data_IF_735869081099
#
_entry.id   IF_735869081099
#
_cell.length_a   1.000
_cell.length_b   1.000
_cell.length_c   1.000
_cell.angle_alpha   90.00
_cell.angle_beta   90.00
_cell.angle_gamma   90.00
#
_symmetry.space_group_name_H-M   'P 1'
#
loop_
_entity.id
_entity.type
_entity.pdbx_description
1 polymer ?
#
# COMPACT_ATOMS: atom_id res chain seq x y z
N UNK A 1 18.04 -3.05 15.53
CA UNK A 1 18.23 -1.74 14.79
C UNK A 1 19.43 -2.38 13.27
N UNK A 2 19.94 -3.57 13.67
CA UNK A 2 20.99 -4.17 12.30
C UNK A 2 20.01 -5.22 11.76
N UNK A 3 18.75 -5.50 11.88
CA UNK A 3 18.21 -6.25 11.22
C UNK A 3 17.46 -5.46 9.59
N UNK A 4 17.35 -4.06 10.11
CA UNK A 4 16.49 -3.32 8.71
C UNK A 4 17.61 -3.29 7.79
N UNK A 5 18.72 -3.09 8.56
CA UNK A 5 19.47 -2.12 7.59
C UNK A 5 19.82 -2.49 5.54
N UNK A 6 19.51 -3.64 5.73
CA UNK A 6 19.53 -4.31 3.91
C UNK A 6 18.07 -3.75 3.09
N UNK A 7 17.18 -3.05 4.40
CA UNK A 7 15.91 -2.80 3.54
C UNK A 7 16.07 -1.40 3.56
N UNK A 8 16.76 -0.39 3.97
CA UNK A 8 16.58 0.89 3.95
C UNK A 8 16.46 1.58 2.61
N UNK A 9 16.94 1.44 1.70
CA UNK A 9 16.62 1.68 0.60
C UNK A 9 15.53 1.78 0.12
N UNK A 10 14.54 0.40 0.28
CA UNK A 10 13.37 0.29 -0.14
C UNK A 10 12.40 0.96 0.65
N UNK A 11 12.78 1.13 2.08
CA UNK A 11 12.40 2.21 2.45
C UNK A 11 11.82 3.63 2.45
N UNK A 12 13.22 4.17 1.79
CA UNK A 12 12.73 5.42 0.95
C UNK A 12 12.39 5.63 -0.37
N UNK A 13 12.54 4.35 -1.22
CA UNK A 13 11.41 4.17 -2.24
C UNK A 13 9.96 4.73 -1.55
N UNK A 14 9.55 3.63 -0.72
CA UNK A 14 7.95 4.06 -0.08
C UNK A 14 7.89 5.43 0.46
N UNK A 15 8.75 5.94 0.75
CA UNK A 15 8.32 7.69 1.17
C UNK A 15 8.31 8.27 -0.14
N UNK A 16 9.42 8.06 -1.26
CA UNK A 16 9.16 8.80 -1.89
C UNK A 16 7.79 8.56 -3.18
N UNK A 17 6.98 6.92 -2.77
CA UNK A 17 5.43 6.73 -3.13
C UNK A 17 4.74 7.31 -2.86
N UNK A 18 4.99 7.65 -1.20
CA UNK A 18 3.76 8.68 -0.16
C UNK A 18 3.78 9.89 -0.84
N UNK A 19 4.95 10.41 -0.48
CA UNK A 19 5.33 12.08 -1.37
C UNK A 19 4.47 12.09 -2.97
N UNK A 20 4.59 11.30 -3.47
CA UNK A 20 3.62 10.44 -4.98
C UNK A 20 2.62 10.88 -4.79
N UNK A 21 2.08 9.52 -3.94
CA UNK A 21 0.68 10.24 -3.60
C UNK A 21 0.00 11.02 -2.88
N UNK A 22 0.41 11.52 -2.38
CA UNK A 22 0.15 13.04 -1.82
C UNK A 22 0.01 14.06 -2.62
N UNK A 23 0.88 14.22 -3.74
CA UNK A 23 0.47 14.49 -4.82
C UNK A 23 -0.50 14.09 -6.02
N UNK A 24 -0.80 12.91 -5.91
CA UNK A 24 -1.70 12.41 -7.29
C UNK A 24 -3.06 12.66 -6.03
N UNK A 25 -2.99 12.46 -5.03
CA UNK A 25 -4.56 13.01 -4.30
C UNK A 25 -5.12 14.19 -4.46
N UNK A 26 -3.81 15.29 -4.31
CA UNK A 26 -4.22 16.29 -4.33
C UNK A 26 -4.46 17.20 -6.22
N UNK A 27 -4.49 16.17 -7.16
CA UNK A 27 -4.62 16.83 -8.33
C UNK A 27 -6.52 15.96 -8.47
N UNK A 28 -7.52 17.20 -8.75
CA UNK A 28 -8.81 17.24 -8.69
C UNK A 28 -8.92 16.79 -10.08
N UNK A 29 -8.37 16.62 -10.99
CA UNK A 29 -8.50 15.83 -12.29
C UNK A 29 -8.61 14.35 -12.23
N UNK A 30 -8.26 13.91 -11.19
CA UNK A 30 -7.88 12.06 -11.06
C UNK A 30 -8.84 11.51 -9.55
N UNK A 31 -9.89 10.46 -10.43
CA UNK A 31 -10.56 10.10 -9.04
C UNK A 31 -9.52 9.48 -8.76
N UNK A 32 -10.18 10.10 -6.67
CA UNK A 32 -9.09 8.99 -5.81
C UNK A 32 -9.58 7.58 -5.91
N UNK A 33 -10.28 6.82 -6.45
CA UNK A 33 -10.20 5.90 -6.39
C UNK A 33 -9.03 4.80 -7.52
N UNK A 34 -9.13 5.57 -8.47
CA UNK A 34 -7.51 5.66 -9.36
C UNK A 34 -6.65 5.64 -8.94
N UNK A 35 -6.15 6.94 -8.19
CA UNK A 35 -4.66 7.35 -7.64
C UNK A 35 -4.27 6.03 -6.49
N UNK A 36 -5.18 5.85 -5.97
CA UNK A 36 -5.07 4.80 -4.35
C UNK A 36 -4.76 3.58 -5.21
N UNK A 37 -5.63 3.18 -6.45
CA UNK A 37 -5.55 1.60 -6.88
C UNK A 37 -4.18 2.22 -7.37
N UNK A 38 -3.66 3.07 -8.30
CA UNK A 38 -2.00 2.67 -9.04
C UNK A 38 -1.40 2.82 -7.40
N UNK A 39 -0.95 3.43 -6.95
CA UNK A 39 -0.16 3.59 -5.53
C UNK A 39 -0.14 1.85 -4.71
N UNK A 40 -1.62 0.83 -4.54
CA UNK A 40 -1.50 0.16 -4.36
C UNK A 40 -0.50 -0.83 -5.23
N UNK A 41 -1.12 -1.29 -6.81
CA UNK A 41 -0.44 -1.77 -7.95
C UNK A 41 1.21 -1.43 -7.50
N UNK A 42 1.66 -0.33 -7.97
CA UNK A 42 2.87 0.19 -8.12
C UNK A 42 3.73 -0.60 -6.40
N UNK A 43 3.21 -0.66 -5.58
CA UNK A 43 3.42 -1.55 -4.05
C UNK A 43 3.48 -2.86 -4.44
N UNK A 44 2.40 -3.54 -5.15
CA UNK A 44 2.47 -4.83 -5.22
C UNK A 44 3.55 -5.25 -6.41
N UNK A 45 3.93 -4.55 -7.67
CA UNK A 45 4.92 -4.69 -8.53
C UNK A 45 6.13 -4.15 -8.05
N UNK A 46 6.08 -3.52 -7.27
CA UNK A 46 7.58 -3.73 -6.05
C UNK A 46 8.31 -4.62 -5.40
N UNK A 47 7.16 -4.68 -4.52
CA UNK A 47 7.66 -5.62 -3.52
C UNK A 47 7.43 -7.32 -3.79
N UNK A 48 6.63 -7.24 -4.93
CA UNK A 48 7.04 -8.59 -5.79
C UNK A 48 8.32 -9.01 -6.40
N UNK A 49 8.97 -8.04 -7.04
CA UNK A 49 10.19 -8.00 -7.67
C UNK A 49 11.35 -7.90 -6.38
N UNK A 50 11.38 -6.73 -5.60
CA UNK A 50 12.29 -6.61 -4.21
C UNK A 50 11.39 -7.43 -2.94
N UNK A 51 11.69 -8.20 -2.52
CA UNK A 51 10.53 -9.11 -1.57
C UNK A 51 11.46 -8.30 -0.17
N UNK A 52 10.74 -8.18 0.37
CA UNK A 52 11.54 -7.83 1.83
C UNK A 52 11.24 -9.12 3.32
N UNK A 53 12.65 -10.02 3.05
CA UNK A 53 12.25 -11.42 3.23
C UNK A 53 12.68 -11.00 4.68
N UNK A 54 11.75 -11.89 5.52
CA UNK A 54 12.13 -12.25 6.90
C UNK A 54 12.79 -13.39 7.20
N UNK A 55 12.84 -13.12 8.39
CA UNK A 55 13.56 -14.56 9.57
C UNK A 55 13.23 -15.93 8.79
N UNK A 56 12.38 -16.41 8.56
CA UNK A 56 11.74 -17.46 7.66
C UNK A 56 11.78 -17.79 6.80
N UNK A 57 12.67 -16.71 5.75
CA UNK A 57 12.63 -16.41 3.92
C UNK A 57 11.37 -16.20 3.72
N UNK A 58 10.36 -16.22 3.86
CA UNK A 58 8.70 -15.55 3.43
C UNK A 58 8.45 -13.73 3.20
N UNK A 59 7.96 -13.47 2.16
CA UNK A 59 8.21 -11.92 1.99
C UNK A 59 6.84 -11.68 2.89
N UNK A 60 7.33 -10.65 4.10
CA UNK A 60 6.87 -9.52 4.90
C UNK A 60 5.76 -8.76 4.27
N UNK A 61 6.30 -8.53 3.06
CA UNK A 61 5.32 -7.09 2.15
C UNK A 61 4.32 -8.06 1.08
N UNK A 62 4.55 -9.26 1.24
CA UNK A 62 3.78 -9.60 -0.10
C UNK A 62 2.17 -9.16 -0.34
N UNK A 63 1.77 -9.82 -1.53
CA UNK A 63 0.34 -9.09 -1.95
C UNK A 63 -0.74 -9.41 -0.83
N UNK A 64 -0.90 -10.52 -0.42
CA UNK A 64 -2.11 -10.94 1.20
C UNK A 64 -1.96 -9.49 2.26
N UNK A 65 -0.65 -9.10 2.70
CA UNK A 65 -0.20 -8.49 3.43
C UNK A 65 -0.75 -6.62 2.62
N UNK A 66 -0.06 -6.82 1.76
CA UNK A 66 -0.51 -5.02 1.17
C UNK A 66 -2.28 -4.67 0.79
N UNK A 67 -2.60 -6.20 0.32
CA UNK A 67 -4.28 -6.49 0.16
C UNK A 67 -5.05 -6.18 1.41
N UNK A 68 -4.46 -6.86 2.49
CA UNK A 68 -5.07 -6.69 3.81
C UNK A 68 -5.96 -5.90 4.37
N UNK A 69 -5.18 -4.77 4.27
CA UNK A 69 -5.98 -3.31 4.53
C UNK A 69 -7.17 -3.04 3.27
N UNK A 70 -7.31 -3.54 2.60
CA UNK A 70 -9.12 -3.39 1.71
C UNK A 70 -9.54 -4.91 2.82
N UNK A 71 -9.04 -5.62 3.31
CA UNK A 71 -10.45 -6.65 4.30
C UNK A 71 -10.24 -6.10 5.98
N UNK A 72 -10.09 -4.19 5.98
CA UNK A 72 -10.04 -3.67 7.06
C UNK A 72 -11.32 -3.67 7.79
N UNK A 73 -12.16 -4.66 9.09
CA UNK A 73 -13.31 -4.47 9.47
C UNK A 73 -13.94 -3.39 9.71
N UNK A 74 -13.22 -1.94 9.66
CA UNK A 74 -13.31 -0.62 9.48
C UNK A 74 -13.95 -0.17 8.04
N UNK A 75 -13.17 -0.19 7.35
CA UNK A 75 -13.45 -0.31 5.88
C UNK A 75 -14.91 -1.10 5.27
N UNK A 76 -14.90 -1.97 5.89
CA UNK A 76 -16.12 -2.84 6.01
C UNK A 76 -17.18 -2.13 6.22
N UNK A 77 -17.37 -2.01 7.54
CA UNK A 77 -18.31 -1.29 8.11
C UNK A 77 -19.30 0.42 7.36
N UNK A 78 -17.97 1.05 7.07
CA UNK A 78 -18.24 2.29 6.12
C UNK A 78 -18.63 2.21 4.64
N UNK A 79 -18.30 0.94 3.89
CA UNK A 79 -18.79 0.43 3.22
C UNK A 79 -20.25 0.24 3.07
N UNK A 80 -20.59 -0.75 4.38
CA UNK A 80 -21.74 -1.09 4.58
C UNK A 80 -22.96 0.19 4.94
N UNK A 81 -21.96 1.05 5.69
CA UNK A 81 -23.34 2.18 6.39
C UNK A 81 -23.54 2.93 4.64
N UNK A 82 -22.82 3.76 4.03
CA UNK A 82 -22.87 4.05 2.74
C UNK A 82 -24.08 3.55 1.73
N UNK A 83 -24.25 2.02 1.47
CA UNK A 83 -24.60 1.36 1.23
C UNK A 83 -26.47 1.84 1.94
N UNK A 84 -26.52 1.68 2.95
CA UNK A 84 -27.44 1.55 4.21
C UNK A 84 -28.15 2.99 4.06
N UNK A 85 -27.03 4.09 3.56
CA UNK A 85 -27.48 5.37 4.00
C UNK A 85 -27.83 6.21 2.36
N UNK A 86 -27.81 5.04 0.89
CA UNK A 86 -28.66 5.59 0.42
C UNK A 86 -29.32 4.77 -0.12
#
# INVERSE_FOLDING_TARGET
MEALTPFVWQMWVVYGLIAGAVVLFSIDRLPLETSSLAVLVLSLIFFYFFPVTGEGGENLLGAGELLAGFANPALIAVLALLVVGH
#
